data_IF_629137988273
#
_entry.id   IF_629137988273
#
_cell.length_a   1.000
_cell.length_b   1.000
_cell.length_c   1.000
_cell.angle_alpha   90.00
_cell.angle_beta   90.00
_cell.angle_gamma   90.00
#
_symmetry.space_group_name_H-M   'P 1'
#
loop_
_entity.id
_entity.type
_entity.pdbx_description
1 polymer ?
#
# COMPACT_ATOMS: atom_id res chain seq x y z
N UNK A 1 -2.49 -6.12 -28.96
CA UNK A 1 -2.75 -7.69 -27.31
C UNK A 1 -1.54 -7.93 -27.24
N UNK A 2 -0.87 -7.40 -26.10
CA UNK A 2 0.36 -8.46 -25.11
C UNK A 2 -0.51 -9.19 -24.93
N UNK A 3 -0.62 -10.74 -25.18
CA UNK A 3 -1.32 -11.66 -24.74
C UNK A 3 -1.07 -12.12 -23.26
N UNK A 4 -2.37 -12.73 -22.66
CA UNK A 4 -2.12 -12.91 -21.35
C UNK A 4 -1.10 -13.94 -21.49
N UNK A 5 0.13 -13.78 -20.71
CA UNK A 5 1.00 -14.48 -20.03
C UNK A 5 0.80 -15.68 -19.47
N UNK A 6 -0.11 -16.34 -19.03
CA UNK A 6 -0.55 -17.84 -18.02
C UNK A 6 -0.66 -16.99 -16.73
N UNK A 7 -0.55 -18.02 -15.66
CA UNK A 7 -1.19 -17.91 -13.91
C UNK A 7 0.28 -17.53 -13.96
N UNK A 8 0.46 -16.91 -12.87
CA UNK A 8 1.70 -16.47 -11.80
C UNK A 8 1.77 -17.78 -10.71
N UNK A 9 2.37 -18.05 -10.30
CA UNK A 9 2.00 -19.19 -8.67
C UNK A 9 2.25 -18.34 -7.88
N UNK A 10 0.42 -18.78 -7.16
CA UNK A 10 0.27 -18.12 -5.59
C UNK A 10 0.93 -19.27 -4.67
N UNK A 11 1.53 -18.38 -3.46
CA UNK A 11 2.64 -19.15 -2.64
C UNK A 11 1.24 -18.74 -1.62
N UNK A 12 1.49 -19.93 -0.58
CA UNK A 12 0.35 -19.98 0.90
C UNK A 12 1.46 -20.20 1.61
N UNK A 13 0.75 -20.20 2.94
CA UNK A 13 1.40 -20.44 4.41
C UNK A 13 2.14 -22.26 4.49
N UNK A 14 1.83 -22.57 3.36
CA UNK A 14 2.31 -24.15 2.99
C UNK A 14 3.89 -23.95 2.24
N UNK A 15 3.74 -23.08 1.61
CA UNK A 15 5.09 -22.99 0.63
C UNK A 15 6.44 -21.93 1.36
N UNK A 16 6.26 -21.95 2.51
CA UNK A 16 7.10 -20.94 3.07
C UNK A 16 7.51 -21.70 4.48
N UNK A 17 9.06 -21.34 5.05
CA UNK A 17 9.21 -21.69 6.40
C UNK A 17 9.31 -20.99 7.11
N UNK A 18 8.02 -20.38 8.05
CA UNK A 18 8.27 -19.62 9.40
C UNK A 18 9.25 -19.59 10.22
N UNK A 19 10.00 -20.66 10.43
CA UNK A 19 11.61 -20.58 11.19
C UNK A 19 12.37 -19.67 10.47
N UNK A 20 12.26 -19.12 9.31
CA UNK A 20 13.33 -18.41 8.86
C UNK A 20 13.18 -17.18 9.70
N UNK A 21 12.12 -16.67 9.24
CA UNK A 21 11.92 -15.05 10.14
C UNK A 21 12.13 -14.78 11.51
N UNK A 22 11.59 -16.07 12.13
CA UNK A 22 11.18 -16.51 13.91
C UNK A 22 12.53 -16.47 14.17
N UNK A 23 13.90 -16.90 13.63
CA UNK A 23 15.04 -17.02 14.19
C UNK A 23 16.11 -15.20 13.85
N UNK A 24 15.19 -14.45 12.93
CA UNK A 24 15.87 -13.50 12.91
C UNK A 24 15.44 -12.21 14.23
N UNK A 25 16.52 -11.23 14.08
CA UNK A 25 15.81 -9.76 15.19
C UNK A 25 15.31 -9.00 13.86
N UNK A 26 13.88 -8.43 14.11
CA UNK A 26 13.43 -7.62 13.17
C UNK A 26 13.48 -6.23 13.42
N UNK A 27 14.00 -4.96 13.14
CA UNK A 27 14.11 -3.88 13.08
C UNK A 27 13.16 -3.27 12.59
N UNK A 28 11.72 -2.95 12.72
CA UNK A 28 10.73 -2.04 12.19
C UNK A 28 10.96 -0.32 12.24
N UNK A 29 11.45 -0.03 10.95
CA UNK A 29 11.48 1.48 10.66
C UNK A 29 10.29 2.18 10.61
N UNK A 30 9.80 2.93 11.30
CA UNK A 30 8.77 3.86 11.30
C UNK A 30 7.53 3.18 12.07
N UNK A 31 6.92 4.19 12.98
CA UNK A 31 5.42 3.16 13.19
C UNK A 31 4.03 3.51 13.06
N UNK A 32 4.14 4.16 11.47
CA UNK A 32 2.72 4.45 11.36
C UNK A 32 1.65 3.55 10.84
N UNK A 33 0.62 3.77 9.52
CA UNK A 33 0.03 2.47 9.64
C UNK A 33 0.23 1.43 8.95
N UNK A 34 1.36 0.74 7.96
CA UNK A 34 1.97 -0.34 7.84
C UNK A 34 3.36 -0.86 8.84
N UNK A 35 3.88 0.38 9.62
CA UNK A 35 4.88 -0.50 10.67
C UNK A 35 4.14 -0.67 11.73
N UNK A 36 2.63 -0.21 12.01
CA UNK A 36 1.99 -0.99 13.64
C UNK A 36 1.65 -2.28 13.26
N UNK A 37 1.11 -2.38 11.74
CA UNK A 37 0.47 -3.53 11.59
C UNK A 37 1.48 -4.85 11.19
N UNK A 38 2.84 -4.37 10.71
CA UNK A 38 3.62 -4.81 10.36
C UNK A 38 4.26 -5.41 11.58
N UNK A 39 4.36 -4.91 12.41
CA UNK A 39 4.99 -4.58 14.06
C UNK A 39 4.13 -5.91 15.15
N UNK A 40 3.20 -5.55 15.01
CA UNK A 40 2.05 -6.22 15.67
C UNK A 40 1.67 -7.72 15.27
N UNK A 41 1.59 -7.96 13.95
CA UNK A 41 1.50 -9.20 13.35
C UNK A 41 2.77 -10.27 13.24
N UNK A 42 3.76 -9.75 13.17
CA UNK A 42 5.09 -10.28 13.46
C UNK A 42 5.43 -11.00 14.77
N UNK A 43 5.32 -10.10 15.96
CA UNK A 43 5.51 -10.53 17.22
C UNK A 43 4.23 -11.63 17.79
N UNK A 44 3.39 -11.17 17.30
CA UNK A 44 2.03 -12.30 17.28
C UNK A 44 2.50 -13.64 16.30
N UNK A 45 3.28 -13.36 15.46
CA UNK A 45 3.64 -14.69 15.18
C UNK A 45 5.47 -15.26 15.52
N UNK A 46 5.75 -14.41 16.73
CA UNK A 46 6.97 -15.37 17.52
C UNK A 46 8.15 -14.66 17.00
N UNK A 47 7.99 -13.44 15.98
CA UNK A 47 9.56 -12.55 15.96
C UNK A 47 9.67 -11.84 17.01
N UNK A 48 11.01 -11.99 16.62
CA UNK A 48 11.40 -10.83 17.60
C UNK A 48 11.71 -9.40 17.22
N UNK A 49 10.84 -8.54 17.81
CA UNK A 49 10.65 -7.27 17.09
C UNK A 49 10.93 -5.94 17.46
N UNK A 50 11.62 -5.17 17.51
CA UNK A 50 12.21 -3.70 17.73
C UNK A 50 11.51 -2.40 17.12
N UNK A 51 11.19 -1.77 17.22
CA UNK A 51 10.82 -0.49 16.76
C UNK A 51 11.57 0.93 16.89
N UNK A 52 12.57 1.25 15.15
CA UNK A 52 12.99 2.47 15.20
C UNK A 52 12.87 3.42 14.70
N UNK A 53 12.35 4.55 16.24
CA UNK A 53 11.81 5.46 15.09
C UNK A 53 12.82 7.24 15.47
N UNK A 54 12.55 8.12 15.03
CA UNK A 54 13.59 9.24 15.24
C UNK A 54 13.18 9.80 16.02
N UNK A 55 14.02 10.54 16.52
CA UNK A 55 13.44 11.58 18.37
C UNK A 55 12.59 12.04 17.94
N UNK A 56 12.14 12.15 19.29
CA UNK A 56 10.47 12.75 19.48
C UNK A 56 9.44 12.16 18.51
N UNK A 57 9.29 11.10 18.06
CA UNK A 57 8.91 10.51 17.09
C UNK A 57 6.99 10.54 18.15
N UNK A 58 5.96 11.27 16.94
CA UNK A 58 4.98 11.15 17.80
C UNK A 58 4.04 9.62 18.04
N UNK A 59 4.83 8.52 17.39
CA UNK A 59 4.29 7.01 17.88
C UNK A 59 4.73 6.56 18.86
N UNK A 60 6.20 7.02 19.46
CA UNK A 60 6.81 6.12 20.49
C UNK A 60 6.15 5.87 21.83
N UNK A 61 5.27 6.87 21.93
CA UNK A 61 4.44 6.28 22.95
C UNK A 61 3.70 5.04 22.55
N UNK A 62 2.41 5.25 21.37
CA UNK A 62 1.86 4.30 20.81
C UNK A 62 2.47 2.53 20.76
N UNK A 63 3.66 3.03 20.33
CA UNK A 63 4.68 1.46 20.32
C UNK A 63 5.12 1.40 21.74
N UNK A 64 5.60 1.94 22.86
CA UNK A 64 5.35 1.55 23.74
C UNK A 64 4.49 0.75 24.76
N UNK A 65 3.31 1.72 24.55
CA UNK A 65 1.76 1.09 25.42
C UNK A 65 1.71 0.00 24.28
N UNK A 66 2.14 -0.66 23.13
CA UNK A 66 1.51 -1.84 22.86
C UNK A 66 2.78 -2.73 23.03
N UNK A 67 3.60 -2.59 23.82
CA UNK A 67 4.87 -3.44 24.21
C UNK A 67 6.02 -3.53 23.85
N UNK A 68 6.29 -2.37 22.86
CA UNK A 68 7.36 -2.72 21.99
C UNK A 68 8.72 -2.19 22.72
N UNK A 69 9.89 -2.45 22.95
CA UNK A 69 10.87 -1.90 22.80
C UNK A 69 11.38 -0.77 21.48
N UNK A 70 11.58 0.11 22.11
CA UNK A 70 11.85 1.36 21.23
C UNK A 70 13.02 2.46 20.82
N UNK A 71 13.85 1.74 20.03
CA UNK A 71 15.39 2.32 19.68
C UNK A 71 15.08 3.74 18.76
N UNK A 72 15.97 4.12 18.69
CA UNK A 72 16.94 5.05 17.25
C UNK A 72 16.97 4.20 16.37
N UNK A 73 16.68 4.83 14.83
CA UNK A 73 17.07 3.86 13.56
C UNK A 73 18.46 3.30 13.44
N UNK A 74 19.48 4.30 13.86
CA UNK A 74 20.82 3.67 13.68
C UNK A 74 21.17 2.67 14.88
N UNK A 75 20.30 2.69 15.70
CA UNK A 75 20.55 1.40 16.97
C UNK A 75 20.17 0.15 16.21
N UNK A 76 18.76 -0.04 15.73
CA UNK A 76 17.90 -1.10 15.42
C UNK A 76 18.97 -1.48 14.04
N UNK A 77 19.39 -0.26 13.28
CA UNK A 77 20.32 -0.81 12.39
C UNK A 77 21.33 -1.23 12.63
N UNK A 78 22.06 -1.11 14.06
CA UNK A 78 22.91 -1.95 14.74
C UNK A 78 23.08 -3.24 15.12
N UNK A 79 21.43 -3.69 15.42
CA UNK A 79 21.18 -5.02 16.30
C UNK A 79 20.43 -5.31 15.51
N UNK A 80 19.11 -5.36 14.61
CA UNK A 80 18.83 -6.51 13.69
C UNK A 80 19.72 -6.75 12.75
N UNK A 81 19.11 -7.99 12.34
CA UNK A 81 19.47 -8.96 11.28
C UNK A 81 18.23 -8.74 10.09
N UNK A 82 17.35 -7.98 10.89
CA UNK A 82 16.47 -7.76 9.08
C UNK A 82 16.04 -6.23 9.46
N UNK A 83 15.82 -5.32 8.80
CA UNK A 83 15.43 -3.92 8.86
C UNK A 83 14.61 -3.94 7.67
N UNK A 84 13.19 -3.91 8.28
CA UNK A 84 11.80 -3.62 7.73
C UNK A 84 11.72 -1.97 7.57
N UNK A 85 12.04 -1.21 6.52
CA UNK A 85 12.07 0.48 5.87
C UNK A 85 10.24 0.42 6.00
N UNK A 86 9.25 1.40 7.15
CA UNK A 86 8.12 1.93 6.82
C UNK A 86 7.83 2.60 7.14
N UNK A 87 9.12 3.96 6.67
CA UNK A 87 8.88 5.29 6.74
C UNK A 87 8.03 5.74 5.51
N UNK A 88 7.72 6.81 5.24
CA UNK A 88 7.36 7.66 3.96
C UNK A 88 8.06 7.76 3.19
N UNK A 89 8.19 7.40 1.64
CA UNK A 89 9.17 6.95 0.81
C UNK A 89 10.07 8.40 0.73
N UNK A 90 9.56 9.38 0.27
CA UNK A 90 10.27 10.52 0.60
C UNK A 90 11.18 10.89 1.29
N UNK A 91 11.59 10.20 2.16
CA UNK A 91 12.54 10.20 3.40
C UNK A 91 13.70 8.79 3.51
N UNK A 92 13.11 8.04 2.85
CA UNK A 92 14.00 6.70 2.80
C UNK A 92 15.32 7.28 2.48
N UNK A 93 15.61 8.52 1.44
CA UNK A 93 17.26 8.13 1.24
C UNK A 93 17.82 9.11 2.01
N UNK A 94 16.99 9.87 2.53
CA UNK A 94 17.88 10.79 3.82
C UNK A 94 18.35 9.73 5.27
N UNK A 95 17.50 9.06 5.51
CA UNK A 95 17.16 8.13 6.82
C UNK A 95 18.45 7.26 6.61
N UNK A 96 18.24 6.54 5.21
CA UNK A 96 19.00 5.86 5.01
C UNK A 96 20.67 5.68 4.71
N UNK A 97 21.22 7.11 3.84
CA UNK A 97 22.53 7.67 4.15
C UNK A 97 22.79 7.95 5.39
N UNK A 98 22.20 8.47 6.75
CA UNK A 98 22.61 8.83 7.70
C UNK A 98 22.70 8.05 9.06
N UNK A 99 21.51 7.14 8.81
CA UNK A 99 21.11 6.01 10.15
C UNK A 99 20.87 5.03 10.03
N UNK A 100 20.81 4.35 8.65
CA UNK A 100 21.14 2.60 7.66
C UNK A 100 22.21 2.39 7.34
N UNK A 101 22.75 2.94 6.30
CA UNK A 101 23.74 2.77 5.53
C UNK A 101 25.34 2.84 6.11
N UNK A 102 25.35 3.80 7.20
CA UNK A 102 26.57 3.56 8.04
C UNK A 102 27.03 2.19 8.96
N UNK A 103 25.96 1.87 9.26
CA UNK A 103 25.77 0.56 10.48
C UNK A 103 25.31 -0.56 9.26
N UNK A 104 25.73 -1.03 8.06
CA UNK A 104 24.88 -2.03 7.73
C UNK A 104 26.27 -3.07 7.90
N UNK A 105 26.00 -4.25 8.13
CA UNK A 105 26.78 -5.29 8.00
C UNK A 105 26.35 -6.50 6.73
N UNK A 106 27.49 -7.24 6.56
CA UNK A 106 27.11 -8.51 5.12
C UNK A 106 26.38 -9.70 6.35
N UNK A 107 25.28 -10.46 5.53
CA UNK A 107 23.77 -11.16 5.99
C UNK A 107 22.42 -10.11 6.41
N UNK A 108 22.75 -9.10 6.79
CA UNK A 108 21.45 -7.98 6.92
C UNK A 108 20.65 -8.21 5.38
N UNK A 109 19.06 -7.83 6.17
CA UNK A 109 18.56 -7.56 4.95
C UNK A 109 17.42 -6.52 5.35
N UNK A 110 17.27 -5.31 4.38
CA UNK A 110 16.48 -4.82 3.98
C UNK A 110 15.56 -5.25 3.22
N UNK A 111 13.98 -4.66 4.18
CA UNK A 111 12.56 -5.26 3.42
C UNK A 111 12.00 -3.67 3.47
N UNK A 112 11.07 -3.93 1.97
CA UNK A 112 10.17 -2.73 1.94
C UNK A 112 8.94 -2.98 1.38
N UNK A 113 8.48 -2.26 1.78
CA UNK A 113 6.38 -2.87 1.44
C UNK A 113 6.33 -2.04 0.09
N UNK A 114 7.13 -0.92 -0.43
CA UNK A 114 7.18 -0.56 -1.36
C UNK A 114 8.24 -0.32 -2.52
N UNK A 115 8.44 -1.03 -3.39
CA UNK A 115 9.39 -0.77 -4.60
C UNK A 115 10.15 0.31 -4.89
N UNK A 116 9.66 1.60 -4.43
CA UNK A 116 9.80 3.24 -5.52
C UNK A 116 11.24 3.27 -4.82
N UNK A 117 11.71 3.54 -3.49
CA UNK A 117 13.20 4.23 -3.28
C UNK A 117 14.11 3.00 -4.08
N UNK A 118 13.87 1.82 -3.68
CA UNK A 118 14.85 0.85 -4.50
C UNK A 118 14.49 0.90 -6.60
N UNK A 119 13.67 0.97 -6.68
CA UNK A 119 13.58 0.55 -8.10
C UNK A 119 14.10 2.16 -8.65
N UNK A 120 13.89 3.61 -8.24
CA UNK A 120 14.12 4.50 -8.55
C UNK A 120 15.56 4.82 -8.39
N UNK A 121 15.95 4.24 -7.55
CA UNK A 121 17.54 4.47 -7.38
C UNK A 121 18.15 5.42 -6.47
N UNK A 122 17.31 5.76 -5.51
CA UNK A 122 17.29 6.73 -3.97
C UNK A 122 18.01 6.11 -2.84
N UNK A 123 17.71 4.42 -2.61
CA UNK A 123 18.51 3.13 -1.84
C UNK A 123 19.41 2.35 -2.96
N UNK A 124 20.56 2.28 -2.45
CA UNK A 124 21.38 0.85 -2.86
C UNK A 124 22.41 0.26 -1.74
N UNK A 125 21.81 -1.01 -1.45
CA UNK A 125 22.52 -1.56 -0.62
C UNK A 125 23.91 -2.22 -0.75
N UNK A 126 25.06 -2.02 -0.19
CA UNK A 126 26.51 -2.70 -0.23
C UNK A 126 26.10 -3.98 -0.65
N UNK A 127 27.11 -5.26 -1.78
CA UNK A 127 26.78 -6.16 -1.91
C UNK A 127 26.94 -7.10 -0.53
N UNK A 128 26.13 -8.34 -0.41
CA UNK A 128 26.34 -8.86 0.79
C UNK A 128 25.05 -8.43 1.50
N UNK A 129 24.36 -7.77 1.49
CA UNK A 129 23.44 -7.04 2.16
C UNK A 129 21.67 -7.55 1.18
N UNK A 130 20.79 -8.50 1.76
CA UNK A 130 19.79 -9.10 1.33
C UNK A 130 19.15 -7.36 0.47
N UNK A 131 18.29 -7.30 0.17
CA UNK A 131 17.12 -6.27 -0.52
C UNK A 131 15.88 -7.29 -1.18
N UNK A 132 15.25 -7.35 -0.22
CA UNK A 132 13.14 -7.74 -0.65
C UNK A 132 12.83 -6.73 -0.11
N UNK A 133 10.95 -7.31 -0.60
CA UNK A 133 10.19 -6.85 -0.75
C UNK A 133 8.64 -7.77 -0.23
N UNK A 134 8.24 -6.99 0.30
CA UNK A 134 7.08 -7.77 0.83
C UNK A 134 6.09 -6.39 0.80
N UNK A 135 4.90 -6.44 0.15
CA UNK A 135 4.02 -5.58 -0.12
C UNK A 135 2.43 -5.75 -0.06
N UNK A 136 1.78 -5.89 1.20
CA UNK A 136 0.59 -6.33 1.42
C UNK A 136 -1.03 -5.51 0.76
N UNK A 137 -1.51 -5.97 -0.48
CA UNK A 137 -1.86 -4.94 -1.34
C UNK A 137 -3.51 -4.69 0.00
N UNK A 138 -3.30 -3.31 0.30
CA UNK A 138 -4.20 -2.62 0.89
C UNK A 138 -3.35 -2.04 2.56
N UNK A 139 -4.58 -1.10 2.97
CA UNK A 139 -3.78 -0.42 3.65
C UNK A 139 -3.73 -1.11 4.97
N UNK A 140 -2.50 -0.53 6.06
CA UNK A 140 -2.18 -1.27 7.60
C UNK A 140 -3.21 -1.75 8.21
N UNK A 141 -4.07 -0.66 8.40
CA UNK A 141 -5.31 -1.05 9.47
C UNK A 141 -5.98 -2.33 9.10
N UNK A 142 -6.34 -2.39 7.74
CA UNK A 142 -6.98 -3.48 7.20
C UNK A 142 -5.96 -4.80 7.24
N UNK A 143 -4.77 -4.86 6.92
CA UNK A 143 -3.37 -5.70 7.62
C UNK A 143 -3.75 -6.30 9.14
N UNK A 144 -3.83 -5.25 9.69
CA UNK A 144 -3.89 -6.04 11.29
C UNK A 144 -5.12 -6.69 11.73
N UNK A 145 -6.22 -5.87 11.27
CA UNK A 145 -8.20 -6.16 11.35
C UNK A 145 -8.13 -7.75 10.93
N UNK A 146 -7.86 -8.19 9.65
CA UNK A 146 -7.63 -9.54 8.83
C UNK A 146 -6.81 -9.92 9.58
N UNK A 147 -5.23 -9.96 10.13
CA UNK A 147 -4.43 -11.02 10.48
C UNK A 147 -5.37 -11.09 12.14
N UNK A 148 -5.40 -10.24 12.20
CA UNK A 148 -6.89 -11.05 14.07
C UNK A 148 -7.80 -11.83 13.41
N UNK A 149 -8.16 -11.82 12.41
CA UNK A 149 -9.35 -12.39 11.98
C UNK A 149 -9.05 -13.88 11.56
N UNK A 150 -7.99 -13.97 11.87
CA UNK A 150 -6.99 -15.52 11.17
C UNK A 150 -6.85 -15.26 9.89
N UNK A 151 -7.01 -14.32 9.40
CA UNK A 151 -7.09 -14.14 7.75
C UNK A 151 -6.07 -13.22 7.90
N UNK A 152 -5.51 -12.62 6.32
CA UNK A 152 -4.85 -11.33 6.19
C UNK A 152 -5.03 -10.88 4.91
N UNK A 153 -3.91 -10.06 4.18
CA UNK A 153 -4.02 -9.74 3.02
C UNK A 153 -3.20 -10.27 1.69
N UNK A 154 -3.65 -10.02 0.97
CA UNK A 154 -2.65 -10.69 -0.28
C UNK A 154 -1.68 -9.97 -0.62
N UNK A 155 -0.30 -10.45 -0.60
CA UNK A 155 0.84 -9.77 -0.55
C UNK A 155 1.88 -9.48 -2.00
N UNK A 156 2.25 -9.06 -2.51
CA UNK A 156 3.74 -9.27 -3.23
C UNK A 156 5.05 -9.65 -2.79
N UNK A 157 5.88 -10.16 -3.31
CA UNK A 157 7.18 -10.36 -2.73
C UNK A 157 8.11 -10.53 -3.85
N UNK A 158 9.47 -10.29 -3.66
CA UNK A 158 10.43 -9.52 -4.72
C UNK A 158 11.54 -9.38 -3.98
N UNK A 159 12.68 -10.10 -4.76
CA UNK A 159 13.91 -10.06 -4.16
C UNK A 159 14.72 -8.92 -5.07
N UNK A 160 15.56 -7.62 -5.46
CA UNK A 160 16.33 -7.09 -5.58
C UNK A 160 17.88 -7.53 -5.74
N UNK A 161 18.16 -7.86 -4.57
CA UNK A 161 19.95 -8.32 -4.52
C UNK A 161 19.52 -9.69 -3.39
N UNK A 162 20.70 -10.37 -3.16
CA UNK A 162 20.55 -11.63 -1.84
C UNK A 162 21.66 -11.27 -1.09
N UNK A 163 21.46 -11.37 0.01
CA UNK A 163 22.17 -11.45 0.88
C UNK A 163 23.61 -12.41 0.81
N UNK A 164 24.92 -12.13 1.65
CA UNK A 164 26.16 -13.73 1.37
C UNK A 164 25.31 -15.45 1.32
N UNK A 165 23.85 -14.89 2.68
CA UNK A 165 23.41 -15.99 2.84
C UNK A 165 22.84 -16.57 1.45
N UNK A 166 22.39 -16.37 0.23
CA UNK A 166 21.63 -16.75 -0.75
C UNK A 166 20.29 -17.14 -0.46
N UNK A 167 19.46 -16.85 0.48
CA UNK A 167 18.20 -16.64 1.22
C UNK A 167 17.09 -15.72 0.80
N UNK A 168 17.26 -15.16 0.37
CA UNK A 168 16.68 -13.24 0.63
C UNK A 168 14.90 -13.78 -0.13
N UNK A 169 14.92 -15.06 -1.05
CA UNK A 169 13.54 -15.07 -1.41
C UNK A 169 12.46 -15.90 -0.52
N UNK A 170 13.17 -16.87 0.03
CA UNK A 170 12.96 -17.74 1.35
C UNK A 170 12.12 -16.91 2.32
N UNK A 171 13.68 -15.81 2.81
CA UNK A 171 13.05 -15.12 3.91
C UNK A 171 12.21 -14.06 3.59
N UNK A 172 11.57 -13.44 2.42
CA UNK A 172 10.80 -12.99 2.29
C UNK A 172 9.20 -13.43 2.31
N UNK A 173 9.30 -14.72 1.39
CA UNK A 173 8.02 -15.55 1.76
C UNK A 173 7.64 -16.00 2.74
N UNK A 174 9.05 -16.54 3.84
CA UNK A 174 8.74 -16.39 5.40
C UNK A 174 8.03 -14.97 6.42
N UNK A 175 8.67 -14.19 5.49
CA UNK A 175 8.18 -12.61 6.34
C UNK A 175 6.54 -12.48 5.98
N UNK A 176 6.42 -12.77 4.48
CA UNK A 176 5.00 -12.53 4.25
C UNK A 176 3.77 -13.53 5.01
N UNK A 177 4.44 -14.75 4.96
CA UNK A 177 3.81 -15.23 6.04
C UNK A 177 3.34 -15.06 7.81
N UNK A 178 4.45 -14.59 8.30
CA UNK A 178 4.63 -14.01 9.14
C UNK A 178 3.50 -12.60 10.08
N UNK A 179 3.79 -12.22 8.50
CA UNK A 179 2.39 -11.29 8.77
C UNK A 179 1.00 -11.05 8.09
N UNK A 180 0.59 -13.23 8.18
CA UNK A 180 -0.39 -13.55 7.82
C UNK A 180 -0.87 -13.66 6.04
N UNK A 181 -0.06 -13.16 5.38
CA UNK A 181 -0.60 -12.78 3.92
C UNK A 181 -0.63 -14.20 3.20
N UNK A 182 0.15 -15.05 3.97
CA UNK A 182 -0.06 -17.03 3.35
C UNK A 182 -1.44 -17.58 3.86
N UNK A 183 -2.47 -16.74 4.17
CA UNK A 183 -3.65 -17.20 5.06
C UNK A 183 -4.23 -17.36 3.16
N UNK A 184 -3.99 -16.10 2.35
CA UNK A 184 -4.93 -15.30 1.44
C UNK A 184 -3.90 -16.01 0.36
N UNK A 185 -3.14 -15.28 -0.18
CA UNK A 185 -2.07 -15.33 -1.31
C UNK A 185 -0.66 -14.81 -0.98
N UNK A 186 0.43 -15.17 -1.58
CA UNK A 186 1.42 -14.25 -2.23
C UNK A 186 1.82 -14.05 -3.45
N UNK A 187 2.02 -13.27 -4.30
CA UNK A 187 2.37 -13.52 -5.56
C UNK A 187 3.83 -13.08 -5.44
N UNK A 188 4.85 -13.37 -6.45
CA UNK A 188 6.05 -13.18 -7.09
C UNK A 188 5.95 -12.10 -7.64
N UNK A 189 6.98 -11.12 -7.86
CA UNK A 189 6.99 -9.95 -8.75
C UNK A 189 8.12 -9.63 -8.44
N UNK A 190 8.94 -8.36 -9.18
CA UNK A 190 10.13 -7.34 -9.06
C UNK A 190 10.05 -6.41 -8.44
N UNK A 191 10.80 -5.51 -8.05
CA UNK A 191 10.79 -3.94 -7.53
C UNK A 191 10.54 -2.86 -8.45
N UNK A 192 10.47 -2.92 -9.85
CA UNK A 192 10.15 -2.32 -11.02
C UNK A 192 8.51 -2.65 -11.06
N UNK A 193 8.14 -4.06 -11.33
CA UNK A 193 7.04 -4.50 -11.38
C UNK A 193 5.68 -3.57 -10.49
N UNK A 194 6.49 -4.55 -9.54
CA UNK A 194 5.01 -3.71 -7.99
C UNK A 194 5.28 -1.82 -8.07
N UNK A 195 6.51 -1.23 -7.94
CA UNK A 195 6.80 0.24 -7.88
C UNK A 195 5.82 0.48 -8.99
N UNK A 196 5.79 0.17 -9.90
CA UNK A 196 5.05 0.54 -11.20
C UNK A 196 3.76 0.59 -11.35
N UNK A 197 3.09 -0.57 -10.87
CA UNK A 197 1.77 -0.95 -10.75
C UNK A 197 0.95 -0.74 -9.74
N UNK A 198 1.73 -0.75 -8.69
CA UNK A 198 1.05 0.31 -7.53
C UNK A 198 0.88 1.82 -8.02
N UNK A 199 1.61 2.67 -7.62
CA UNK A 199 1.77 4.09 -8.27
C UNK A 199 1.04 3.74 -9.50
N UNK A 200 0.74 2.77 -10.43
CA UNK A 200 -0.32 3.08 -11.32
C UNK A 200 -1.90 3.34 -11.30
N UNK A 201 -1.77 1.76 -10.28
CA UNK A 201 -2.97 1.77 -9.78
C UNK A 201 -3.61 3.07 -8.62
N UNK A 202 -2.83 3.44 -8.15
CA UNK A 202 -3.30 4.39 -6.53
C UNK A 202 -3.63 5.89 -7.73
N UNK A 203 -2.94 6.04 -8.84
CA UNK A 203 -3.39 7.15 -9.82
C UNK A 203 -4.47 7.06 -10.34
N UNK A 204 -4.50 6.00 -11.44
CA UNK A 204 -5.15 5.66 -12.67
C UNK A 204 -6.91 5.14 -11.80
N UNK A 205 -6.74 4.44 -10.57
CA UNK A 205 -7.42 3.94 -10.75
C UNK A 205 -8.28 4.28 -9.18
N UNK A 206 -7.64 3.64 -7.82
CA UNK A 206 -7.75 3.49 -6.37
C UNK A 206 -7.90 5.03 -5.84
N UNK A 207 -7.38 6.00 -5.88
CA UNK A 207 -7.35 7.27 -5.35
C UNK A 207 -7.59 8.26 -5.96
N UNK A 208 -6.96 8.36 -7.37
CA UNK A 208 -7.06 9.82 -8.41
C UNK A 208 -8.38 9.44 -8.96
N UNK A 209 -8.39 8.46 -9.95
CA UNK A 209 -9.58 8.11 -10.96
C UNK A 209 -11.24 8.00 -10.01
N UNK A 210 -10.71 6.93 -8.94
CA UNK A 210 -12.50 6.96 -8.07
C UNK A 210 -12.39 8.30 -7.69
N UNK A 211 -11.58 8.94 -6.33
CA UNK A 211 -11.62 10.57 -5.97
C UNK A 211 -12.57 11.09 -6.87
N UNK A 212 -11.99 11.43 -8.08
CA UNK A 212 -12.26 12.23 -9.40
C UNK A 212 -13.75 12.06 -9.32
N UNK A 213 -13.57 10.71 -9.98
CA UNK A 213 -15.25 10.31 -10.30
C UNK A 213 -16.58 10.66 -9.31
N UNK A 214 -15.90 10.70 -8.08
CA UNK A 214 -16.95 10.14 -6.86
C UNK A 214 -17.29 11.75 -7.05
N UNK A 215 -16.46 12.80 -6.84
CA UNK A 215 -16.48 14.18 -6.78
C UNK A 215 -17.18 14.65 -7.82
N UNK A 216 -17.18 13.93 -9.29
CA UNK A 216 -17.98 14.89 -10.51
C UNK A 216 -18.86 14.54 -10.25
N UNK A 217 -19.26 12.94 -9.63
CA UNK A 217 -20.42 12.52 -10.45
C UNK A 217 -21.53 13.38 -8.93
N UNK A 218 -21.07 13.67 -8.17
CA UNK A 218 -21.74 14.10 -6.86
C UNK A 218 -22.25 15.51 -7.22
N UNK A 219 -20.85 16.24 -7.56
CA UNK A 219 -21.42 17.38 -8.31
C UNK A 219 -22.40 17.65 -9.63
N UNK A 220 -22.51 17.47 -10.27
CA UNK A 220 -23.02 17.26 -11.20
C UNK A 220 -24.76 17.11 -10.94
N UNK A 221 -24.71 15.85 -9.97
CA UNK A 221 -26.63 15.88 -9.17
C UNK A 221 -26.85 17.59 -8.60
N UNK A 222 -25.59 17.91 -7.44
CA UNK A 222 -26.06 18.67 -6.46
C UNK A 222 -26.30 19.97 -7.72
N UNK A 223 -25.22 20.50 -8.47
CA UNK A 223 -25.40 21.23 -10.01
C UNK A 223 -26.80 21.28 -10.47
N UNK A 224 -27.44 19.86 -10.70
CA UNK A 224 -28.65 19.87 -11.41
C UNK A 224 -30.29 19.94 -10.17
N UNK A 225 -29.28 20.52 -8.99
CA UNK A 225 -30.53 20.62 -8.47
C UNK A 225 -30.84 19.84 -7.32
N UNK A 226 -30.71 18.45 -7.24
CA UNK A 226 -30.86 17.41 -6.92
C UNK A 226 -30.27 17.54 -5.36
N UNK A 227 -31.43 16.69 -4.42
CA UNK A 227 -30.63 16.99 -2.54
C UNK A 227 -29.32 16.06 -2.45
N UNK A 228 -28.64 17.13 -1.72
CA UNK A 228 -27.25 16.44 -1.54
C UNK A 228 -26.74 15.18 -0.63
N UNK A 229 -28.14 14.45 -0.17
CA UNK A 229 -28.15 13.64 0.74
C UNK A 229 -28.44 12.20 -0.24
N UNK A 230 -29.42 12.60 -0.89
CA UNK A 230 -29.18 11.88 -2.21
C UNK A 230 -28.28 11.39 -3.22
N UNK A 231 -27.82 12.83 -3.97
CA UNK A 231 -26.62 12.59 -4.59
C UNK A 231 -25.28 11.99 -3.93
N UNK A 232 -24.80 12.12 -2.63
CA UNK A 232 -24.11 11.04 -1.97
C UNK A 232 -24.72 9.80 -1.72
N UNK A 233 -26.09 9.58 -1.34
CA UNK A 233 -26.24 7.94 -1.69
C UNK A 233 -25.69 7.12 -3.12
N UNK A 234 -26.39 7.97 -3.84
CA UNK A 234 -26.40 7.14 -5.84
C UNK A 234 -25.25 7.37 -5.75
N UNK A 235 -24.05 8.32 -5.51
CA UNK A 235 -22.58 8.44 -6.24
C UNK A 235 -21.21 7.98 -5.11
N UNK A 236 -21.71 7.71 -3.70
CA UNK A 236 -20.79 7.79 -3.25
C UNK A 236 -20.95 6.17 -1.99
N UNK A 237 -22.60 6.43 -1.66
CA UNK A 237 -22.37 5.40 -0.59
C UNK A 237 -22.55 3.84 -1.00
N UNK A 238 -23.53 3.74 -2.17
CA UNK A 238 -23.38 2.51 -2.52
C UNK A 238 -22.35 2.05 -3.69
N UNK A 239 -21.00 3.25 -3.40
CA UNK A 239 -19.84 1.95 -4.52
C UNK A 239 -19.65 0.64 -3.91
N UNK A 240 -19.51 0.73 -1.77
CA UNK A 240 -19.17 -0.54 -1.10
C UNK A 240 -19.79 -1.55 -1.64
N UNK A 241 -21.16 -1.67 -1.86
CA UNK A 241 -21.80 -3.29 -2.28
C UNK A 241 -21.26 -3.13 -3.31
N UNK A 242 -21.27 -2.21 -4.29
CA UNK A 242 -20.29 -3.10 -5.87
C UNK A 242 -19.30 -3.68 -5.86
N UNK A 243 -18.28 -2.82 -5.11
CA UNK A 243 -17.22 -3.04 -5.02
C UNK A 243 -16.82 -4.40 -4.27
N UNK A 244 -17.76 -4.86 -3.26
CA UNK A 244 -17.88 -6.07 -2.50
C UNK A 244 -18.43 -7.16 -3.25
N UNK A 245 -18.68 -6.89 -4.25
CA UNK A 245 -19.75 -8.07 -4.94
C UNK A 245 -18.20 -8.02 -6.11
N UNK A 246 -17.97 -7.04 -7.11
CA UNK A 246 -16.28 -7.62 -7.66
C UNK A 246 -15.32 -8.22 -7.04
N UNK A 247 -15.30 -7.75 -5.58
CA UNK A 247 -14.19 -8.23 -4.74
C UNK A 247 -14.60 -9.76 -4.73
N UNK A 248 -15.69 -10.22 -4.55
CA UNK A 248 -16.07 -11.82 -4.24
C UNK A 248 -16.29 -12.60 -5.40
N UNK A 249 -17.09 -11.86 -6.14
CA UNK A 249 -17.74 -12.77 -7.46
C UNK A 249 -16.87 -12.27 -9.27
N UNK A 250 -16.40 -10.86 -8.86
CA UNK A 250 -15.76 -10.63 -10.21
C UNK A 250 -16.81 -9.63 -10.99
N UNK A 251 -16.19 -9.15 -12.16
CA UNK A 251 -17.69 -8.46 -12.96
C UNK A 251 -18.70 -8.76 -13.66
N UNK A 252 -18.67 -10.10 -13.81
CA UNK A 252 -19.50 -10.85 -14.66
C UNK A 252 -21.00 -10.97 -13.74
N UNK A 253 -20.18 -11.70 -12.38
CA UNK A 253 -21.45 -12.18 -11.74
C UNK A 253 -21.97 -10.23 -11.07
N UNK A 254 -20.93 -9.70 -10.78
CA UNK A 254 -21.18 -8.09 -11.17
C UNK A 254 -22.97 -7.79 -11.59
N UNK A 255 -22.60 -8.02 -12.42
CA UNK A 255 -23.47 -7.51 -13.93
C UNK A 255 -25.04 -8.47 -13.98
N UNK A 256 -24.86 -9.90 -13.50
CA UNK A 256 -26.00 -10.49 -13.11
C UNK A 256 -26.84 -10.44 -12.07
N UNK A 257 -26.11 -9.38 -10.87
CA UNK A 257 -26.77 -9.17 -9.67
C UNK A 257 -27.49 -7.94 -9.85
N UNK A 258 -27.16 -6.90 -11.02
CA UNK A 258 -28.14 -5.47 -11.08
C UNK A 258 -29.01 -5.86 -12.27
N UNK A 259 -29.92 -4.47 -12.05
CA UNK A 259 -30.91 -5.14 -13.43
C UNK A 259 -30.25 -4.35 -14.55
N UNK A 260 -31.33 -5.53 -15.31
CA UNK A 260 -31.14 -5.07 -16.95
C UNK A 260 -30.66 -3.41 -16.71
N UNK A 261 -31.82 -2.39 -16.01
CA UNK A 261 -31.21 -0.85 -16.55
C UNK A 261 -29.93 -0.43 -16.41
N UNK A 262 -29.23 -0.79 -15.30
CA UNK A 262 -28.16 -0.40 -14.58
C UNK A 262 -27.23 -1.04 -15.68
N UNK A 263 -27.24 -2.63 -15.65
CA UNK A 263 -25.75 -2.82 -16.77
C UNK A 263 -26.43 -2.41 -18.67
N UNK A 264 -27.64 -1.91 -18.85
CA UNK A 264 -27.21 -1.21 -20.31
C UNK A 264 -27.09 0.15 -20.22
N UNK A 265 -27.42 0.96 -19.15
CA UNK A 265 -26.88 2.43 -18.66
C UNK A 265 -25.11 2.59 -18.29
N UNK A 266 -24.83 1.02 -17.75
CA UNK A 266 -23.15 1.31 -17.26
C UNK A 266 -22.60 0.92 -18.73
N UNK A 267 -22.96 0.19 -19.33
CA UNK A 267 -22.22 -0.18 -20.84
C UNK A 267 -22.29 0.96 -21.57
N UNK A 268 -23.20 2.10 -21.51
CA UNK A 268 -23.44 3.37 -22.59
C UNK A 268 -22.22 4.09 -22.04
N UNK A 269 -22.51 4.22 -20.58
CA UNK A 269 -21.96 5.33 -19.76
C UNK A 269 -20.29 5.09 -20.22
N UNK A 270 -20.21 4.07 -20.05
CA UNK A 270 -18.43 3.12 -20.17
C UNK A 270 -17.80 3.83 -21.26
N UNK A 271 -18.37 3.74 -22.86
CA UNK A 271 -18.32 4.59 -23.97
C UNK A 271 -18.17 5.68 -23.73
N UNK A 272 -18.79 6.20 -22.75
CA UNK A 272 -18.55 7.69 -22.74
C UNK A 272 -17.34 8.38 -22.00
N UNK A 273 -17.62 7.82 -20.41
CA UNK A 273 -16.76 8.48 -19.66
C UNK A 273 -15.33 7.11 -19.50
N UNK A 274 -15.19 6.05 -20.19
CA UNK A 274 -14.41 5.45 -19.75
C UNK A 274 -14.01 4.69 -21.48
N UNK A 275 -13.36 5.85 -22.05
CA UNK A 275 -13.41 5.82 -23.62
C UNK A 275 -11.47 5.16 -24.12
N UNK A 276 -11.46 5.59 -25.30
CA UNK A 276 -9.89 5.79 -26.03
C UNK A 276 -9.22 6.68 -25.47
N UNK A 277 -9.50 7.87 -25.34
CA UNK A 277 -8.92 9.06 -24.92
C UNK A 277 -8.62 8.94 -23.25
N UNK A 278 -9.78 8.26 -22.28
CA UNK A 278 -9.22 7.78 -20.87
C UNK A 278 -8.30 6.77 -21.10
N UNK A 279 -8.43 6.14 -21.99
CA UNK A 279 -7.21 4.94 -21.68
C UNK A 279 -5.76 5.69 -22.43
N UNK A 280 -6.10 6.44 -23.36
CA UNK A 280 -4.75 6.74 -23.69
C UNK A 280 -4.08 7.99 -21.93
N UNK A 281 -4.56 8.31 -21.34
CA UNK A 281 -4.30 9.23 -20.25
C UNK A 281 -3.46 8.79 -19.44
N UNK A 282 -4.48 6.79 -19.05
CA UNK A 282 -3.97 5.59 -18.49
C UNK A 282 -2.24 5.89 -18.96
N UNK A 283 -2.41 5.55 -20.66
CA UNK A 283 -0.70 4.99 -20.77
C UNK A 283 0.34 6.19 -20.57
N UNK A 284 -0.42 7.35 -20.54
CA UNK A 284 0.08 8.51 -20.21
C UNK A 284 0.57 8.56 -18.91
N UNK A 285 -0.10 8.53 -18.38
CA UNK A 285 0.11 8.24 -16.19
C UNK A 285 1.26 6.98 -16.21
N UNK A 286 1.11 5.45 -16.97
CA UNK A 286 1.83 4.66 -16.86
C UNK A 286 3.50 4.89 -17.67
N UNK A 287 3.49 5.97 -18.15
CA UNK A 287 4.91 6.34 -19.10
C UNK A 287 5.52 7.39 -18.34
N UNK A 288 4.70 7.73 -17.69
CA UNK A 288 5.22 9.02 -16.54
C UNK A 288 5.58 8.57 -15.36
N UNK A 289 5.17 7.36 -15.13
CA UNK A 289 5.73 6.19 -13.71
C UNK A 289 6.72 6.04 -14.08
N UNK A 290 6.93 4.84 -15.20
CA UNK A 290 7.97 4.40 -15.73
C UNK A 290 9.46 4.91 -16.16
N UNK A 291 9.46 6.53 -16.53
CA UNK A 291 10.20 6.74 -16.99
C UNK A 291 10.75 7.88 -15.83
N UNK A 292 9.98 7.54 -14.57
CA UNK A 292 10.43 8.18 -13.18
C UNK A 292 10.49 9.65 -12.99
N UNK A 293 9.61 9.79 -14.06
CA UNK A 293 9.04 11.41 -13.86
C UNK A 293 7.73 11.94 -12.76
N UNK A 294 7.35 10.83 -12.21
CA UNK A 294 5.97 11.14 -11.53
C UNK A 294 7.02 11.20 -10.39
N UNK A 295 8.25 10.25 -10.10
CA UNK A 295 9.19 10.27 -8.91
C UNK A 295 9.73 11.50 -8.71
N UNK A 296 10.51 12.15 -9.62
CA UNK A 296 11.38 13.58 -9.69
C UNK A 296 9.95 14.62 -9.12
N UNK A 297 8.82 14.59 -9.63
CA UNK A 297 7.95 15.20 -9.45
C UNK A 297 7.67 15.75 -7.86
N UNK A 298 7.17 14.07 -7.50
CA UNK A 298 6.87 14.33 -6.16
C UNK A 298 8.08 14.60 -4.87
N UNK A 299 9.45 13.91 -5.25
CA UNK A 299 10.43 14.37 -4.41
C UNK A 299 10.51 16.00 -4.18
N UNK A 300 10.40 16.70 -5.47
CA UNK A 300 10.54 18.06 -5.63
C UNK A 300 9.40 18.55 -4.60
N UNK A 301 8.34 17.81 -4.55
CA UNK A 301 6.88 18.55 -3.72
C UNK A 301 7.04 18.03 -2.27
N UNK A 302 7.79 17.08 -1.93
CA UNK A 302 8.10 16.57 -0.85
C UNK A 302 9.23 17.69 -0.50
N UNK A 303 10.06 18.08 -0.99
CA UNK A 303 11.21 18.58 -0.53
C UNK A 303 11.16 20.35 -0.65
N UNK A 304 9.75 20.74 -0.94
CA UNK A 304 8.80 21.92 -0.80
C UNK A 304 7.93 22.04 0.07
N UNK A 305 8.12 21.17 0.88
CA UNK A 305 7.50 21.17 2.21
C UNK A 305 5.50 20.47 1.99
N UNK A 306 5.31 19.95 0.77
CA UNK A 306 4.45 18.90 0.90
C UNK A 306 2.96 20.35 0.21
N UNK A 307 3.28 21.22 -0.08
CA UNK A 307 2.53 22.49 -0.24
C UNK A 307 1.12 21.98 -1.15
N UNK A 308 1.06 21.19 -2.29
CA UNK A 308 0.16 20.99 -3.18
C UNK A 308 -0.99 19.69 -2.43
N UNK A 309 0.10 19.08 -1.49
CA UNK A 309 -0.85 18.29 -0.78
C UNK A 309 -1.67 18.50 0.33
N UNK A 310 -1.05 19.40 0.77
CA UNK A 310 -1.61 20.00 2.16
C UNK A 310 -2.87 20.99 1.40
N UNK A 311 -2.87 21.99 -0.01
CA UNK A 311 -3.91 22.78 -0.41
C UNK A 311 -4.98 22.00 -0.84
N UNK A 312 -4.51 20.64 -1.41
CA UNK A 312 -5.55 19.93 -1.98
C UNK A 312 -6.31 19.33 -0.65
N UNK A 313 -5.42 18.70 0.63
CA UNK A 313 -6.49 18.30 1.75
C UNK A 313 -7.28 19.30 2.30
N UNK A 314 -7.02 20.37 2.02
CA UNK A 314 -8.08 21.43 2.47
C UNK A 314 -9.13 21.50 1.96
N UNK A 315 -8.62 21.79 0.55
CA UNK A 315 -9.14 22.34 -0.63
C UNK A 315 -11.05 20.74 -0.49
N UNK A 316 -10.55 19.74 -0.15
CA UNK A 316 -11.53 18.40 -0.34
C UNK A 316 -12.05 18.69 1.45
N UNK A 317 -11.61 18.62 2.37
CA UNK A 317 -12.30 18.60 3.36
C UNK A 317 -13.22 19.86 3.40
N UNK A 318 -13.49 20.91 2.59
CA UNK A 318 -14.33 21.64 2.68
C UNK A 318 -15.80 21.82 1.57
N UNK A 319 -15.24 20.45 0.82
CA UNK A 319 -16.44 20.15 -0.05
C UNK A 319 -17.70 19.89 0.47
N UNK A 320 -19.01 20.25 0.07
CA UNK A 320 -20.21 20.01 0.09
C UNK A 320 -20.52 18.29 0.52
N UNK A 321 -19.84 17.66 -0.47
CA UNK A 321 -18.88 16.19 -0.69
C UNK A 321 -19.04 15.73 0.92
N UNK A 322 -18.03 15.95 1.70
CA UNK A 322 -17.70 15.45 2.75
C UNK A 322 -18.32 16.00 4.35
N UNK A 323 -18.89 17.20 4.13
CA UNK A 323 -19.76 17.82 4.97
C UNK A 323 -21.04 16.64 5.10
N UNK A 324 -21.39 16.26 3.86
CA UNK A 324 -22.86 15.47 3.81
C UNK A 324 -22.65 14.27 4.08
N UNK A 325 -21.38 13.58 3.48
CA UNK A 325 -20.79 12.84 4.18
C UNK A 325 -20.82 12.22 5.79
N UNK A 326 -20.13 12.93 6.32
CA UNK A 326 -19.82 13.24 7.54
C UNK A 326 -21.13 13.04 8.71
N UNK A 327 -22.25 13.74 8.19
CA UNK A 327 -23.37 14.12 8.58
C UNK A 327 -24.37 12.73 8.05
N UNK A 328 -24.08 12.47 7.51
CA UNK A 328 -24.83 10.39 6.72
C UNK A 328 -24.19 9.42 8.07
N UNK A 329 -22.70 9.59 7.75
CA UNK A 329 -21.94 8.34 8.18
C UNK A 329 -22.30 8.48 9.88
N UNK A 330 -22.14 9.53 10.57
CA UNK A 330 -22.71 9.23 11.83
C UNK A 330 -23.85 9.16 11.80
N UNK A 331 -25.24 9.09 11.30
CA UNK A 331 -26.35 8.13 11.57
C UNK A 331 -26.48 6.72 11.32
N UNK A 332 -25.46 6.77 10.38
CA UNK A 332 -25.35 4.78 9.78
C UNK A 332 -25.09 4.20 10.62
N UNK A 333 -23.51 4.73 11.26
CA UNK A 333 -22.68 4.12 11.93
C UNK A 333 -22.17 4.46 13.39
N UNK A 334 -23.54 4.65 13.69
CA UNK A 334 -23.57 4.58 15.38
C UNK A 334 -22.98 3.71 16.07
N UNK A 335 -22.04 4.03 16.53
CA UNK A 335 -21.07 3.55 17.84
C UNK A 335 -22.01 3.38 18.98
#
# INVERSE_FOLDING_TARGET
MAGFGGFLPIYTDQDGDLGLITSQRVGVLGYGAQGCAHALNLRDSGVDVQIGLYAHSNSTSLAQQEGFEVCSVSECAQECDLLAVMLPDEIHQQVYTQEIAPFLRPNQTLLFAHGFSVHFKQIQAPKGVGVILCAPKGPGYALREKYQQNSGLFALVGVEQDSQQGNARDLALSYAIAIGSGRVGILETTFKHEACADLFGEQAVLCGGLVGLLQNAFNTLLEAGYPAELAYFECVHEIKLIADLIYNKGLVSMQEHISNTAEYGGLLAAQKLINLESKARMQELLSQIESGEFTRAFMQEAQGGHKMLTQNKSQLANQPLEQVGAHLRAHLFKA
#
